data_IF_286106810541
#
_entry.id   IF_286106810541
#
_cell.length_a   1.000
_cell.length_b   1.000
_cell.length_c   1.000
_cell.angle_alpha   90.00
_cell.angle_beta   90.00
_cell.angle_gamma   90.00
#
_symmetry.space_group_name_H-M   'P 1'
#
loop_
_entity.id
_entity.type
_entity.pdbx_description
1 polymer ?
#
# COMPACT_ATOMS: atom_id res chain seq x y z
N UNK A 1 -11.88 6.43 2.05
CA UNK A 1 -11.37 5.58 2.16
C UNK A 1 -10.12 4.63 3.20
N UNK A 2 -9.53 5.87 3.84
CA UNK A 2 -8.84 5.69 4.78
C UNK A 2 -9.64 5.25 6.45
N UNK A 3 -11.04 5.60 6.15
CA UNK A 3 -11.82 5.50 7.17
C UNK A 3 -13.18 4.83 6.53
N UNK A 4 -13.40 3.32 6.24
CA UNK A 4 -14.05 2.46 5.49
C UNK A 4 -15.65 3.01 5.99
N UNK A 5 -16.91 3.40 5.56
CA UNK A 5 -18.03 3.44 5.81
C UNK A 5 -17.99 4.87 6.01
N UNK A 6 -16.79 5.51 5.92
CA UNK A 6 -17.67 7.24 6.14
C UNK A 6 -18.14 7.46 4.65
N UNK A 7 -19.11 8.42 4.77
CA UNK A 7 -20.08 9.19 3.59
C UNK A 7 -19.45 10.51 3.61
N UNK A 8 -18.78 10.80 2.64
CA UNK A 8 -18.72 12.41 2.43
C UNK A 8 -19.23 12.90 1.34
N UNK A 9 -20.07 13.95 1.00
CA UNK A 9 -21.34 14.90 0.74
C UNK A 9 -20.32 16.44 0.56
N UNK A 10 -20.09 16.24 -1.12
CA UNK A 10 -19.67 17.40 -1.34
C UNK A 10 -20.32 18.62 -1.72
N UNK A 11 -20.61 19.80 -2.02
CA UNK A 11 -21.62 20.53 -2.67
C UNK A 11 -20.82 21.62 -3.11
N UNK A 12 -20.68 21.81 -4.08
CA UNK A 12 -19.80 23.06 -4.64
C UNK A 12 -21.21 24.05 -5.00
N UNK A 13 -21.47 25.06 -4.93
CA UNK A 13 -22.93 25.72 -4.87
C UNK A 13 -22.24 27.03 -5.88
N UNK A 14 -21.48 27.02 -6.57
CA UNK A 14 -20.99 27.66 -7.75
C UNK A 14 -21.18 27.09 -8.93
N UNK A 15 -21.08 25.87 -8.92
CA UNK A 15 -20.95 24.95 -10.10
C UNK A 15 -22.41 23.89 -10.55
N UNK A 16 -22.91 24.19 -8.87
CA UNK A 16 -24.02 23.26 -8.57
C UNK A 16 -24.07 21.45 -9.46
N UNK A 17 -22.33 21.56 -8.48
CA UNK A 17 -22.01 20.01 -8.65
C UNK A 17 -22.29 19.28 -7.03
N UNK A 18 -22.64 18.16 -7.12
CA UNK A 18 -22.72 17.13 -6.22
C UNK A 18 -21.56 15.80 -6.48
N UNK A 19 -21.10 15.79 -5.44
CA UNK A 19 -20.02 14.66 -5.50
C UNK A 19 -20.28 13.92 -3.97
N UNK A 20 -20.28 12.49 -3.99
CA UNK A 20 -20.50 11.56 -2.85
C UNK A 20 -19.53 10.52 -2.76
N UNK A 21 -18.43 10.63 -2.01
CA UNK A 21 -17.64 9.65 -1.81
C UNK A 21 -18.41 8.65 -0.72
N UNK A 22 -18.16 7.54 -0.50
CA UNK A 22 -18.24 6.50 0.21
C UNK A 22 -17.65 4.91 -0.40
N UNK A 23 -16.59 4.73 0.81
CA UNK A 23 -15.84 3.46 0.26
C UNK A 23 -16.20 2.34 1.94
N UNK A 24 -16.80 1.76 1.41
CA UNK A 24 -17.61 0.56 2.52
C UNK A 24 -15.94 -0.77 2.74
N UNK A 25 -15.75 -1.17 1.75
CA UNK A 25 -13.97 -1.71 2.12
C UNK A 25 -12.81 -1.00 1.93
N UNK A 26 -12.95 -0.09 2.13
CA UNK A 26 -12.02 1.01 2.55
C UNK A 26 -10.89 0.98 1.43
N UNK A 27 -9.31 0.57 1.44
CA UNK A 27 -8.92 0.32 0.49
C UNK A 27 -9.02 -0.47 -0.73
N UNK A 28 -9.40 -1.16 -0.37
CA UNK A 28 -9.97 -2.31 -1.97
C UNK A 28 -10.83 -1.68 -2.74
N UNK A 29 -11.63 -0.94 -1.85
CA UNK A 29 -12.35 -0.38 -3.00
C UNK A 29 -11.99 0.95 -3.95
N UNK A 30 -11.39 1.53 -3.18
CA UNK A 30 -10.38 2.65 -3.87
C UNK A 30 -9.68 2.41 -4.63
N UNK A 31 -8.88 1.39 -4.36
CA UNK A 31 -8.00 0.28 -5.44
C UNK A 31 -8.41 0.15 -6.97
N UNK A 32 -9.30 -0.14 -6.81
CA UNK A 32 -10.46 -0.87 -7.77
C UNK A 32 -11.33 -0.10 -8.55
N UNK A 33 -11.42 1.59 -7.95
CA UNK A 33 -12.00 2.28 -8.81
C UNK A 33 -10.87 2.88 -9.63
N UNK A 34 -9.52 3.33 -8.53
CA UNK A 34 -8.69 4.06 -9.08
C UNK A 34 -8.27 3.07 -10.36
N UNK A 35 -8.56 1.94 -10.53
CA UNK A 35 -7.39 0.95 -11.40
C UNK A 35 -8.31 0.57 -12.47
N UNK A 36 -9.44 0.58 -12.91
CA UNK A 36 -10.50 0.37 -13.61
C UNK A 36 -10.36 0.49 -15.18
N UNK A 37 -9.29 1.16 -15.32
CA UNK A 37 -8.74 1.68 -16.90
C UNK A 37 -7.58 0.77 -16.92
N UNK A 38 -6.97 -0.03 -15.67
CA UNK A 38 -6.14 -0.98 -16.23
C UNK A 38 -6.08 -2.38 -15.93
N UNK A 39 -5.28 -3.10 -17.37
CA UNK A 39 -5.61 -4.73 -16.96
C UNK A 39 -4.77 -5.14 -15.98
N UNK A 40 -5.28 -5.38 -14.79
CA UNK A 40 -4.43 -6.28 -13.80
C UNK A 40 -3.98 -7.84 -13.62
N UNK A 41 -2.89 -8.24 -13.24
CA UNK A 41 -2.41 -9.40 -13.39
C UNK A 41 -2.99 -9.87 -12.37
N UNK A 42 -3.49 -9.97 -11.48
CA UNK A 42 -4.42 -10.73 -10.55
C UNK A 42 -5.63 -10.23 -10.38
N UNK A 43 -6.68 -11.24 -10.32
CA UNK A 43 -8.01 -10.45 -10.26
C UNK A 43 -8.72 -10.10 -9.33
N UNK A 44 -7.97 -10.70 -8.30
CA UNK A 44 -8.70 -9.72 -7.03
C UNK A 44 -6.89 -9.40 -6.08
N UNK A 45 -7.13 -7.95 -5.59
CA UNK A 45 -6.06 -7.48 -4.97
C UNK A 45 -5.89 -8.22 -3.98
N UNK A 46 -4.52 -8.14 -3.25
CA UNK A 46 -3.73 -8.84 -2.02
C UNK A 46 -4.40 -7.41 -0.91
N UNK A 47 -5.02 -8.16 -0.08
CA UNK A 47 -5.41 -6.79 1.18
C UNK A 47 -5.07 -7.34 2.55
N UNK A 48 -4.23 -6.44 3.30
CA UNK A 48 -4.38 -6.61 4.35
C UNK A 48 -4.58 -5.71 5.56
N UNK A 49 -5.24 -5.81 7.06
CA UNK A 49 -5.26 -4.85 7.72
C UNK A 49 -5.17 -6.16 9.19
N UNK A 50 -3.80 -5.11 9.72
CA UNK A 50 -3.67 -5.57 10.86
C UNK A 50 -3.30 -4.77 12.37
N UNK A 51 -3.52 -5.04 13.09
CA UNK A 51 -3.05 -4.20 14.56
C UNK A 51 -2.72 -4.53 15.58
N UNK A 52 -2.17 -3.81 16.04
CA UNK A 52 -1.93 -3.98 17.97
C UNK A 52 -2.05 -3.43 18.41
N UNK A 53 -1.96 -2.86 19.86
CA UNK A 53 -2.38 -1.85 20.60
C UNK A 53 -2.05 -0.82 20.36
N UNK A 54 -0.40 -0.37 19.72
CA UNK A 54 -0.17 0.61 19.47
C UNK A 54 0.08 1.05 18.04
N UNK A 55 -0.23 0.19 17.18
CA UNK A 55 0.03 0.19 15.92
C UNK A 55 -0.82 -0.82 14.77
N UNK A 56 -1.02 0.01 13.48
CA UNK A 56 -1.85 -0.60 12.31
C UNK A 56 -0.85 -0.66 11.06
N UNK A 57 -1.95 -1.75 10.38
CA UNK A 57 -1.32 -1.34 9.15
C UNK A 57 -2.38 -1.73 8.19
N UNK A 58 -2.93 -1.20 7.29
CA UNK A 58 -3.49 -1.75 6.02
C UNK A 58 -2.87 -1.32 4.83
N UNK A 59 -3.21 -2.27 3.68
CA UNK A 59 -2.25 -1.67 2.88
C UNK A 59 -3.65 -2.78 1.38
N UNK A 60 -3.35 -2.40 0.32
CA UNK A 60 -3.71 -2.68 -0.92
C UNK A 60 -3.07 -3.31 -1.55
N UNK A 61 -2.65 -4.06 -2.37
CA UNK A 61 -1.58 -4.31 -3.67
C UNK A 61 -2.02 -4.80 -5.01
N UNK A 62 -2.02 -4.31 -6.19
CA UNK A 62 -2.27 -5.67 -7.50
C UNK A 62 -1.01 -4.79 -8.12
N UNK A 63 -1.03 -5.55 -9.38
CA UNK A 63 -0.15 -5.05 -10.47
C UNK A 63 -0.61 -5.09 -12.06
N UNK A 64 -0.19 -3.82 -12.64
CA UNK A 64 -0.19 -3.69 -13.90
C UNK A 64 0.06 -5.11 -15.02
N UNK A 65 -0.41 -5.37 -16.04
CA UNK A 65 0.54 -6.23 -16.80
C UNK A 65 1.10 -5.28 -17.74
N UNK A 66 0.75 -3.91 -18.31
CA UNK A 66 1.64 -3.57 -19.05
C UNK A 66 2.15 -2.64 -18.24
N UNK A 67 3.68 -1.90 -18.91
CA UNK A 67 4.59 -0.94 -18.20
C UNK A 67 3.69 0.48 -18.26
N UNK A 68 3.18 1.13 -17.33
CA UNK A 68 2.38 2.26 -16.99
C UNK A 68 3.55 3.01 -16.05
N UNK A 69 3.19 4.54 -15.96
CA UNK A 69 4.43 5.28 -15.65
C UNK A 69 3.02 6.50 -14.69
N UNK A 70 1.60 6.02 -14.91
CA UNK A 70 0.72 6.90 -13.98
C UNK A 70 -0.17 5.86 -13.20
N UNK A 71 0.52 5.16 -12.28
CA UNK A 71 -0.16 3.99 -11.79
C UNK A 71 0.03 4.36 -10.00
N UNK A 72 -1.29 4.38 -9.52
CA UNK A 72 -1.44 4.33 -7.99
C UNK A 72 -0.67 4.46 -7.17
N UNK A 73 0.34 5.01 -6.62
CA UNK A 73 1.42 4.47 -5.17
C UNK A 73 1.11 5.62 -3.99
N UNK A 74 0.44 5.42 -3.24
CA UNK A 74 -0.01 5.98 -2.46
C UNK A 74 0.98 5.54 -0.97
N UNK A 75 1.36 6.54 -0.19
CA UNK A 75 1.21 5.73 1.22
C UNK A 75 0.78 7.24 2.37
N UNK A 76 0.48 6.57 3.76
CA UNK A 76 0.08 7.22 4.49
C UNK A 76 0.18 7.05 5.86
N UNK A 77 0.53 7.71 6.75
CA UNK A 77 0.34 7.91 8.17
C UNK A 77 -0.60 8.70 8.82
N UNK A 78 -1.39 8.32 9.80
CA UNK A 78 -2.25 8.94 10.51
C UNK A 78 -3.04 9.22 9.91
N UNK A 79 -3.83 9.45 8.63
CA UNK A 79 -4.33 9.84 7.63
C UNK A 79 -4.03 11.12 6.72
N UNK A 80 -2.27 11.24 7.36
CA UNK A 80 -1.59 12.18 6.34
C UNK A 80 -0.98 11.68 5.68
N UNK A 81 -1.08 12.19 3.98
CA UNK A 81 -0.27 11.64 3.12
C UNK A 81 1.59 11.67 3.28
N UNK A 82 2.30 10.71 3.20
CA UNK A 82 3.81 11.00 2.57
C UNK A 82 4.52 10.43 1.34
N UNK A 83 3.90 11.35 0.90
CA UNK A 83 4.76 11.00 -0.55
C UNK A 83 6.15 10.75 -0.69
N UNK A 84 7.02 11.11 0.19
CA UNK A 84 8.51 10.48 0.04
C UNK A 84 8.29 9.04 1.08
N UNK A 85 7.39 8.54 1.38
CA UNK A 85 7.42 7.40 1.90
C UNK A 85 7.96 7.42 3.52
N UNK A 86 8.92 6.34 3.60
CA UNK A 86 9.54 6.50 4.71
C UNK A 86 9.87 4.90 5.62
N UNK A 87 9.87 4.82 6.68
CA UNK A 87 10.33 3.11 7.67
C UNK A 87 8.89 2.47 6.61
N UNK A 88 7.47 2.85 7.55
CA UNK A 88 6.43 2.34 6.57
C UNK A 88 6.53 1.46 4.97
N UNK A 89 6.94 2.34 4.66
CA UNK A 89 7.05 2.23 2.70
C UNK A 89 8.47 1.18 2.61
N UNK A 90 9.24 1.39 3.75
CA UNK A 90 10.38 0.54 3.11
C UNK A 90 10.13 -0.72 3.86
N UNK A 91 9.38 -0.77 4.96
CA UNK A 91 8.71 -2.45 5.74
C UNK A 91 8.54 -3.25 4.65
N UNK A 92 7.34 -1.99 4.18
CA UNK A 92 6.20 -2.93 3.18
C UNK A 92 7.35 -3.69 1.60
N UNK A 93 8.25 -2.19 1.24
CA UNK A 93 9.03 -3.40 0.16
C UNK A 93 9.91 -4.33 0.78
N UNK A 94 10.39 -4.26 2.15
CA UNK A 94 11.07 -5.35 2.62
C UNK A 94 10.12 -6.73 2.94
N UNK A 95 9.02 -6.88 3.34
CA UNK A 95 8.03 -7.90 3.02
C UNK A 95 7.85 -8.59 1.74
N UNK A 96 7.43 -7.80 0.96
CA UNK A 96 6.97 -7.95 -0.04
C UNK A 96 8.11 -8.82 -1.20
N UNK A 97 9.52 -8.43 -1.02
CA UNK A 97 10.99 -8.93 -1.30
C UNK A 97 10.91 -10.15 -1.10
N UNK A 98 11.21 -10.34 0.76
CA UNK A 98 11.01 -11.75 1.35
C UNK A 98 10.53 -12.94 1.27
N UNK A 99 8.98 -12.27 0.43
CA UNK A 99 7.86 -13.73 0.59
C UNK A 99 7.98 -13.82 -0.85
N UNK A 100 8.53 -13.06 -1.92
CA UNK A 100 8.62 -13.93 -3.34
C UNK A 100 9.74 -13.68 -3.65
N UNK A 101 10.71 -13.67 -2.78
CA UNK A 101 12.11 -14.78 -2.84
C UNK A 101 12.16 -15.58 -2.04
N UNK A 102 11.57 -15.97 -0.87
CA UNK A 102 11.24 -17.42 -0.44
C UNK A 102 10.10 -18.34 -1.81
N UNK A 103 9.38 -18.12 -1.76
CA UNK A 103 8.35 -18.44 -3.05
C UNK A 103 9.44 -18.94 -3.73
N UNK A 104 9.86 -18.13 -5.11
CA UNK A 104 10.77 -18.13 -6.03
C UNK A 104 12.27 -19.22 -5.25
N UNK A 105 12.94 -19.46 -4.73
CA UNK A 105 13.70 -20.15 -4.34
C UNK A 105 13.04 -21.51 -4.23
N UNK A 106 11.54 -21.43 -3.21
CA UNK A 106 11.28 -22.72 -2.91
C UNK A 106 10.69 -23.48 -4.31
N UNK A 107 10.20 -22.71 -5.52
CA UNK A 107 9.84 -23.08 -7.15
C UNK A 107 10.94 -23.01 -7.71
N UNK A 108 11.86 -22.57 -7.34
CA UNK A 108 13.25 -22.48 -8.53
C UNK A 108 12.63 -21.66 -9.75
N UNK A 109 11.92 -20.35 -9.92
CA UNK A 109 11.95 -19.89 -10.60
C UNK A 109 12.78 -18.80 -11.09
N UNK A 110 13.82 -18.65 -10.53
CA UNK A 110 14.68 -17.53 -11.13
C UNK A 110 15.49 -18.12 -11.35
N UNK A 111 16.65 -17.69 -12.67
CA UNK A 111 17.31 -18.15 -13.59
C UNK A 111 19.00 -18.17 -12.29
N UNK A 112 19.71 -18.99 -12.73
CA UNK A 112 21.14 -18.72 -12.14
C UNK A 112 21.74 -17.27 -12.26
N UNK A 113 21.89 -16.85 -11.18
CA UNK A 113 22.28 -15.27 -11.26
C UNK A 113 21.93 -14.18 -10.96
N UNK A 114 20.56 -13.89 -11.14
CA UNK A 114 19.33 -12.76 -11.13
C UNK A 114 19.13 -12.70 -9.70
N UNK A 115 19.12 -11.71 -9.24
CA UNK A 115 18.65 -11.57 -7.95
C UNK A 115 17.63 -10.39 -8.04
N UNK A 116 16.38 -10.70 -7.57
CA UNK A 116 15.09 -9.82 -7.30
C UNK A 116 15.40 -8.77 -6.13
N UNK A 117 15.28 -7.73 -6.64
CA UNK A 117 15.41 -6.57 -5.73
C UNK A 117 14.05 -5.41 -5.50
N UNK A 118 13.86 -4.79 -4.63
CA UNK A 118 12.46 -4.43 -4.14
C UNK A 118 11.83 -3.64 -5.20
N UNK A 119 12.68 -3.10 -6.08
CA UNK A 119 12.33 -1.78 -6.81
C UNK A 119 11.71 -2.74 -8.16
N UNK A 120 12.39 -3.80 -8.49
CA UNK A 120 11.37 -4.62 -9.63
C UNK A 120 10.19 -4.79 -9.42
N UNK A 121 9.92 -5.17 -7.56
CA UNK A 121 8.67 -6.08 -7.26
C UNK A 121 7.42 -4.58 -7.67
N UNK A 122 7.72 -3.67 -7.17
CA UNK A 122 7.05 -2.21 -7.00
C UNK A 122 6.82 -1.29 -8.12
N UNK A 123 7.91 -1.64 -8.78
CA UNK A 123 7.68 -0.68 -10.27
C UNK A 123 6.29 -0.73 -11.29
N UNK A 124 5.41 -1.58 -11.42
CA UNK A 124 4.65 -1.67 -11.83
C UNK A 124 3.34 -2.06 -10.59
N UNK A 125 3.53 -2.34 -9.91
CA UNK A 125 2.16 -2.25 -8.73
C UNK A 125 1.57 -1.04 -8.76
N UNK A 126 0.34 -1.47 -8.30
CA UNK A 126 -1.05 -0.38 -8.01
C UNK A 126 -1.34 -0.26 -6.53
N UNK A 127 -0.35 0.40 -5.30
CA UNK A 127 -1.15 0.52 -4.30
C UNK A 127 -1.62 1.03 -2.81
N UNK A 128 -1.78 1.35 -2.07
CA UNK A 128 -1.92 1.96 -0.79
C UNK A 128 -1.59 1.54 0.02
N UNK A 129 -0.71 2.39 0.93
CA UNK A 129 -0.47 1.59 2.47
C UNK A 129 -0.60 2.75 3.43
N UNK A 130 -1.55 2.24 4.30
CA UNK A 130 -1.91 2.90 5.47
C UNK A 130 -1.45 2.75 6.82
N UNK A 131 -0.62 3.47 7.41
CA UNK A 131 -0.24 3.00 8.97
C UNK A 131 -0.66 4.14 9.86
N UNK A 132 -1.47 3.37 11.25
CA UNK A 132 -1.58 4.63 12.01
C UNK A 132 -0.56 4.17 13.32
N UNK A 133 0.15 4.94 14.37
CA UNK A 133 1.10 4.75 15.16
C UNK A 133 0.48 5.70 16.37
N UNK A 134 0.48 5.49 17.49
CA UNK A 134 0.46 6.36 18.92
C UNK A 134 1.65 7.70 18.18
N UNK A 135 2.33 7.59 18.16
CA UNK A 135 3.66 8.31 18.53
C UNK A 135 4.62 7.97 17.47
N UNK A 136 4.16 8.76 16.00
CA UNK A 136 4.89 8.56 14.55
C UNK A 136 5.86 9.97 14.79
N UNK A 137 6.97 9.00 14.30
CA UNK A 137 8.23 10.34 13.74
C UNK A 137 8.47 10.63 12.88
N UNK A 138 8.73 11.51 12.79
CA UNK A 138 8.66 12.23 10.81
C UNK A 138 10.02 13.00 10.91
N UNK A 139 10.44 12.90 9.46
CA UNK A 139 12.05 13.27 9.39
C UNK A 139 11.91 15.02 9.14
N UNK A 140 10.36 15.41 9.16
CA UNK A 140 10.49 17.48 9.16
C UNK A 140 8.88 17.63 9.48
N UNK A 141 8.93 19.04 9.70
CA UNK A 141 7.50 19.12 10.14
C UNK A 141 6.57 19.49 8.88
N UNK A 142 6.65 18.92 6.94
CA UNK A 142 5.48 18.66 6.55
C UNK A 142 5.31 17.20 6.80
N UNK A 143 5.89 16.54 7.35
CA UNK A 143 5.40 15.21 7.49
C UNK A 143 5.03 13.94 6.37
N UNK A 144 6.02 14.33 5.50
CA UNK A 144 6.22 13.61 4.14
C UNK A 144 6.61 12.25 4.07
N UNK A 145 7.76 12.32 5.04
CA UNK A 145 7.82 10.92 5.45
C UNK A 145 8.17 10.31 6.92
N UNK A 146 7.94 9.13 7.19
CA UNK A 146 7.85 8.42 8.21
C UNK A 146 9.43 7.89 8.68
N UNK A 147 9.88 8.44 10.18
CA UNK A 147 11.25 7.88 10.50
C UNK A 147 11.19 7.08 11.49
N UNK A 148 10.12 6.07 12.07
CA UNK A 148 9.49 5.09 12.71
C UNK A 148 10.16 3.65 12.74
N UNK A 149 11.87 3.63 13.28
CA UNK A 149 12.32 2.09 13.08
C UNK A 149 11.42 1.13 13.16
N UNK A 150 10.79 1.32 14.56
CA UNK A 150 10.32 -0.58 15.78
C UNK A 150 9.02 -0.38 14.18
N UNK A 151 8.71 0.31 13.95
CA UNK A 151 6.99 0.73 12.84
C UNK A 151 7.41 -0.21 11.35
N UNK A 152 8.80 0.01 10.93
CA UNK A 152 9.14 -0.80 9.81
C UNK A 152 9.19 -2.52 9.63
N UNK A 153 10.04 -3.20 10.90
CA UNK A 153 10.04 -4.01 11.22
C UNK A 153 8.48 -4.61 11.66
N UNK A 154 7.53 -4.25 11.88
CA UNK A 154 5.81 -4.51 11.90
C UNK A 154 5.45 -4.78 10.57
N UNK A 155 5.64 -3.33 9.96
CA UNK A 155 4.93 -3.67 8.46
C UNK A 155 5.44 -4.91 7.64
N UNK A 156 7.10 -4.90 7.72
CA UNK A 156 7.66 -6.10 7.05
C UNK A 156 6.89 -7.40 7.12
N UNK A 157 7.08 -7.22 8.52
CA UNK A 157 6.81 -8.88 9.09
C UNK A 157 5.55 -8.73 8.33
N UNK A 158 3.93 -8.33 8.33
CA UNK A 158 2.81 -8.41 8.24
C UNK A 158 2.40 -8.70 6.89
N UNK A 159 3.32 -8.04 6.00
CA UNK A 159 3.22 -8.10 4.90
C UNK A 159 4.06 -9.28 4.12
N UNK A 160 5.08 -9.74 4.81
CA UNK A 160 5.56 -11.21 4.29
C UNK A 160 4.56 -11.85 4.90
N UNK A 161 4.00 -12.08 5.96
CA UNK A 161 3.00 -13.33 6.15
C UNK A 161 1.48 -13.33 5.02
N UNK A 162 1.64 -11.94 5.22
CA UNK A 162 0.13 -11.79 4.31
C UNK A 162 0.40 -12.59 3.03
N UNK A 163 1.45 -12.22 2.18
CA UNK A 163 1.89 -12.60 1.27
C UNK A 163 1.79 -14.48 0.98
N UNK A 164 2.83 -14.76 2.27
CA UNK A 164 3.06 -16.21 2.45
C UNK A 164 1.96 -16.97 2.40
N UNK A 165 0.97 -16.25 2.87
CA UNK A 165 -0.57 -17.33 3.17
C UNK A 165 -1.08 -17.05 1.50
N UNK A 166 -0.96 -16.11 0.46
CA UNK A 166 -1.65 -15.64 -0.45
C UNK A 166 -1.14 -17.00 -1.36
#
# INVERSE_FOLDING_TARGET
VLCPGLQIDFVDEKKSEKVKWLYEDGLNSYLIESSSDIDLLIDESIICSKSTDTQEVEFAINWSKNIRKDLLNETYVNLIPTPQGGSHFNGFKSGLLDALKEFCEYRNLLPKGLKLVADDIVSNSIFVVSSKLQNPQFAGQTKERLDSKDHMSFVSSVTKDTLSIW
#
